data_IF_087735088848
#
_entry.id   IF_087735088848
#
_cell.length_a   1.000
_cell.length_b   1.000
_cell.length_c   1.000
_cell.angle_alpha   90.00
_cell.angle_beta   90.00
_cell.angle_gamma   90.00
#
_symmetry.space_group_name_H-M   'P 1'
#
loop_
_entity.id
_entity.type
_entity.pdbx_description
1 polymer ?
#
# COMPACT_ATOMS: atom_id res chain seq x y z
N UNK A 1 -25.27 19.11 14.84
CA UNK A 1 -24.61 18.41 13.79
C UNK A 1 -25.61 16.86 13.53
N UNK A 2 -26.41 16.64 11.67
CA UNK A 2 -27.78 15.56 11.71
C UNK A 2 -26.38 14.48 11.66
N UNK A 3 -26.11 13.52 12.52
CA UNK A 3 -25.62 12.39 12.31
C UNK A 3 -25.74 11.52 10.83
N UNK A 4 -25.02 11.11 10.25
CA UNK A 4 -25.11 9.86 8.92
C UNK A 4 -25.65 9.20 9.79
N UNK A 5 -26.85 8.59 9.31
CA UNK A 5 -27.40 7.19 9.96
C UNK A 5 -26.47 6.18 9.58
N UNK A 6 -26.47 5.77 10.48
CA UNK A 6 -25.41 4.26 10.77
C UNK A 6 -26.27 2.94 9.93
N UNK A 7 -25.49 2.64 8.86
CA UNK A 7 -25.48 1.61 7.68
C UNK A 7 -25.99 0.24 9.00
N UNK A 8 -27.20 -0.56 8.36
CA UNK A 8 -27.68 -1.64 9.05
C UNK A 8 -26.81 -2.80 9.73
N UNK A 9 -25.44 -2.62 8.46
CA UNK A 9 -24.54 -3.41 8.39
C UNK A 9 -23.44 -3.38 9.67
N UNK A 10 -23.36 -1.82 9.82
CA UNK A 10 -22.53 -1.49 10.59
C UNK A 10 -23.08 -1.14 12.48
N UNK A 11 -24.06 -1.74 12.79
CA UNK A 11 -24.92 -1.96 14.04
C UNK A 11 -24.07 -2.66 14.37
N UNK A 12 -23.74 -2.22 15.90
CA UNK A 12 -22.74 -2.99 16.69
C UNK A 12 -21.30 -3.07 16.13
N UNK A 13 -20.77 -1.97 15.56
CA UNK A 13 -19.58 -2.72 14.58
C UNK A 13 -18.85 -0.94 14.92
N UNK A 14 -17.46 -0.33 15.06
CA UNK A 14 -17.17 0.90 15.41
C UNK A 14 -16.19 1.06 13.73
N UNK A 15 -16.31 2.29 13.09
CA UNK A 15 -15.38 2.38 12.35
C UNK A 15 -14.21 2.70 12.49
N UNK A 16 -13.23 2.05 12.03
CA UNK A 16 -11.74 1.95 11.90
C UNK A 16 -11.22 3.36 12.00
N UNK A 17 -10.67 4.07 13.59
CA UNK A 17 -10.33 5.29 13.43
C UNK A 17 -8.62 5.29 12.54
N UNK A 18 -8.04 6.41 13.30
CA UNK A 18 -6.59 6.97 12.26
C UNK A 18 -5.53 6.27 12.50
N UNK A 19 -5.63 5.97 14.22
CA UNK A 19 -4.13 5.28 14.63
C UNK A 19 -4.16 3.93 14.36
N UNK A 20 -5.51 3.73 14.28
CA UNK A 20 -5.35 2.04 14.01
C UNK A 20 -4.90 1.63 12.54
N UNK A 21 -5.77 2.62 11.92
CA UNK A 21 -5.31 2.28 10.28
C UNK A 21 -4.17 2.58 9.32
N UNK A 22 -3.06 3.57 10.53
CA UNK A 22 -1.54 3.56 10.32
C UNK A 22 -0.92 2.61 11.00
N UNK A 23 -1.00 2.26 12.06
CA UNK A 23 -0.22 1.35 12.92
C UNK A 23 -0.40 -0.72 11.86
N UNK A 24 -1.93 -0.44 11.33
CA UNK A 24 -2.31 -1.44 10.14
C UNK A 24 -1.30 -1.31 8.96
N UNK A 25 -0.82 -0.05 8.21
CA UNK A 25 -0.71 0.28 7.04
C UNK A 25 1.28 0.35 7.68
N UNK A 26 1.61 0.26 8.82
CA UNK A 26 2.98 0.18 9.22
C UNK A 26 3.04 -1.38 8.97
N UNK A 27 2.41 -1.87 9.86
CA UNK A 27 2.70 -3.46 9.82
C UNK A 27 2.67 -3.97 8.42
N UNK A 28 1.84 -3.69 7.32
CA UNK A 28 2.08 -3.94 5.72
C UNK A 28 3.21 -3.61 5.21
N UNK A 29 3.48 -2.48 5.94
CA UNK A 29 4.93 -1.38 4.96
C UNK A 29 5.99 -2.54 5.47
N UNK A 30 6.00 -3.28 6.96
CA UNK A 30 7.48 -4.17 6.98
C UNK A 30 7.02 -5.11 6.51
N UNK A 31 5.89 -5.71 6.33
CA UNK A 31 5.84 -7.16 5.61
C UNK A 31 6.27 -7.02 4.51
N UNK A 32 6.02 -5.74 3.12
CA UNK A 32 6.28 -5.53 2.13
C UNK A 32 8.18 -5.13 2.35
N UNK A 33 8.49 -4.44 3.32
CA UNK A 33 9.94 -3.61 2.55
C UNK A 33 11.02 -4.68 3.25
N UNK A 34 10.86 -5.30 4.25
CA UNK A 34 11.35 -6.75 5.03
C UNK A 34 12.33 -7.39 3.62
N UNK A 35 11.09 -7.95 3.21
CA UNK A 35 11.49 -9.05 1.76
C UNK A 35 12.45 -8.28 0.89
N UNK A 36 12.22 -7.07 0.07
CA UNK A 36 12.30 -5.78 -0.81
C UNK A 36 13.86 -6.15 -0.01
N UNK A 37 14.20 -4.96 1.27
CA UNK A 37 15.05 -4.64 1.78
C UNK A 37 16.03 -6.26 1.99
N UNK A 38 15.95 -7.48 1.95
CA UNK A 38 16.56 -8.47 2.09
C UNK A 38 17.50 -8.62 0.34
N UNK A 39 16.43 -8.59 -0.69
CA UNK A 39 16.72 -8.79 -1.89
C UNK A 39 17.69 -7.28 -2.73
N UNK A 40 17.32 -5.94 -2.12
CA UNK A 40 17.94 -4.79 -2.35
C UNK A 40 19.45 -5.06 -1.90
N UNK A 41 19.89 -6.28 -0.69
CA UNK A 41 21.20 -6.13 -0.12
C UNK A 41 21.75 -7.32 -1.04
N UNK A 42 20.84 -8.18 -1.16
CA UNK A 42 21.34 -9.46 -1.74
C UNK A 42 22.54 -8.88 -3.51
N UNK A 43 21.35 -7.56 -3.97
CA UNK A 43 21.70 -7.46 -5.22
C UNK A 43 22.48 -5.95 -5.29
N UNK A 44 22.81 -5.86 -4.39
CA UNK A 44 23.94 -4.70 -3.82
C UNK A 44 25.35 -5.41 -3.87
N UNK A 45 25.25 -6.61 -2.88
CA UNK A 45 26.36 -7.26 -2.20
C UNK A 45 26.76 -8.50 -4.01
N UNK A 46 25.75 -8.75 -5.00
CA UNK A 46 26.54 -8.77 -6.23
C UNK A 46 26.68 -8.03 -7.24
N UNK A 47 26.56 -6.75 -7.26
CA UNK A 47 26.70 -5.55 -7.71
C UNK A 47 28.15 -5.33 -7.63
N UNK A 48 28.39 -5.20 -6.41
CA UNK A 48 29.71 -5.00 -6.34
C UNK A 48 30.67 -6.33 -6.11
N UNK A 49 30.45 -7.04 -6.46
CA UNK A 49 31.05 -8.30 -6.66
C UNK A 49 31.41 -8.05 -8.49
N UNK A 50 30.19 -8.20 -8.85
CA UNK A 50 30.63 -7.95 -10.62
C UNK A 50 31.49 -6.67 -10.91
N UNK A 51 31.54 -5.46 -10.23
CA UNK A 51 32.00 -4.37 -10.71
C UNK A 51 33.61 -4.82 -9.96
N UNK A 52 34.23 -5.00 -9.07
CA UNK A 52 34.78 -5.46 -8.62
C UNK A 52 36.14 -6.58 -9.84
N UNK A 53 35.38 -7.17 -9.88
CA UNK A 53 35.69 -8.65 -11.34
C UNK A 53 35.79 -7.54 -12.36
N UNK A 54 34.61 -6.75 -12.58
CA UNK A 54 35.16 -6.21 -14.03
C UNK A 54 36.52 -4.59 -13.76
N UNK A 55 36.47 -5.04 -13.08
CA UNK A 55 38.08 -3.61 -12.76
C UNK A 55 39.20 -3.59 -14.35
N UNK A 56 38.08 -3.24 -15.27
CA UNK A 56 39.02 -3.20 -16.39
C UNK A 56 39.56 -1.52 -16.36
N UNK A 57 40.80 -1.07 -17.36
CA UNK A 57 40.75 -0.09 -17.27
C UNK A 57 40.03 0.78 -18.67
N UNK A 58 39.40 0.10 -18.94
CA UNK A 58 38.47 -0.12 -20.51
C UNK A 58 37.54 1.37 -19.69
N UNK A 59 37.23 2.21 -20.68
CA UNK A 59 36.17 3.10 -19.61
C UNK A 59 34.58 2.43 -19.94
N UNK A 60 34.58 1.93 -21.44
CA UNK A 60 33.03 1.70 -22.23
C UNK A 60 32.72 0.65 -21.27
N UNK A 61 33.76 -0.73 -21.01
CA UNK A 61 33.60 -1.56 -20.43
C UNK A 61 33.18 -1.68 -19.14
N UNK A 62 33.16 -1.09 -18.03
CA UNK A 62 33.44 0.10 -16.95
C UNK A 62 31.53 0.54 -17.24
N UNK A 63 31.47 1.48 -17.79
CA UNK A 63 30.15 1.83 -18.33
C UNK A 63 29.01 0.99 -18.75
N UNK A 64 29.00 0.23 -19.62
CA UNK A 64 28.44 -0.97 -20.15
C UNK A 64 27.43 -1.79 -18.55
N UNK A 65 29.06 -2.40 -17.79
CA UNK A 65 28.59 -2.58 -16.38
C UNK A 65 27.62 -1.88 -15.31
N UNK A 66 27.73 -0.54 -15.57
CA UNK A 66 27.47 -0.18 -14.78
C UNK A 66 25.83 0.23 -15.45
N UNK A 67 25.03 0.39 -16.41
CA UNK A 67 24.40 0.66 -17.15
C UNK A 67 23.51 -0.71 -17.25
N UNK A 68 24.45 -2.10 -17.10
CA UNK A 68 23.76 -3.25 -16.95
C UNK A 68 23.38 -3.32 -15.62
N UNK A 69 23.55 -2.85 -14.52
CA UNK A 69 23.34 -2.90 -12.76
C UNK A 69 21.66 -2.26 -12.90
N UNK A 70 22.21 -0.73 -13.15
CA UNK A 70 21.28 0.04 -12.94
C UNK A 70 19.59 -0.36 -14.07
N UNK A 71 19.93 -1.20 -14.78
CA UNK A 71 18.93 -2.02 -15.90
C UNK A 71 18.36 -3.23 -14.89
N UNK A 72 18.87 -3.80 -14.67
CA UNK A 72 18.51 -4.96 -13.99
C UNK A 72 17.89 -4.51 -12.09
N UNK A 73 18.47 -2.85 -11.90
CA UNK A 73 17.39 -2.79 -10.54
C UNK A 73 16.14 -1.81 -10.79
N UNK A 74 16.47 -1.38 -11.90
CA UNK A 74 14.66 -0.56 -12.31
C UNK A 74 14.24 -2.13 -12.53
N UNK A 75 14.49 -2.66 -13.02
CA UNK A 75 13.64 -4.20 -13.39
C UNK A 75 12.37 -4.60 -12.13
N UNK A 76 13.84 -5.18 -11.15
CA UNK A 76 13.50 -5.41 -9.47
C UNK A 76 12.98 -4.23 -8.94
N UNK A 77 12.80 -3.01 -9.04
CA UNK A 77 12.15 -2.32 -8.58
C UNK A 77 10.31 -1.98 -9.37
N UNK A 78 10.43 -1.97 -10.43
CA UNK A 78 9.51 -2.21 -10.93
C UNK A 78 8.60 -3.18 -10.81
N UNK A 79 9.28 -4.53 -10.59
CA UNK A 79 8.34 -5.86 -10.29
C UNK A 79 8.12 -5.64 -8.72
N UNK A 80 8.69 -4.83 -7.98
CA UNK A 80 8.41 -4.64 -6.85
C UNK A 80 6.80 -3.50 -6.45
N UNK A 81 7.14 -2.90 -7.19
CA UNK A 81 5.93 -1.84 -7.66
C UNK A 81 4.75 -2.72 -7.54
N UNK A 82 5.25 -3.33 -9.06
CA UNK A 82 3.69 -3.75 -9.22
C UNK A 82 3.24 -5.25 -8.32
N UNK A 83 4.21 -5.85 -7.96
CA UNK A 83 3.56 -6.74 -6.42
C UNK A 83 2.96 -6.08 -5.25
N UNK A 84 3.62 -5.06 -5.24
CA UNK A 84 2.73 -4.27 -3.84
C UNK A 84 1.24 -3.42 -4.49
N UNK A 85 1.37 -3.00 -5.25
CA UNK A 85 0.13 -2.80 -5.72
C UNK A 85 -0.64 -3.63 -6.10
N UNK A 86 -0.39 -5.30 -6.50
CA UNK A 86 -0.99 -6.33 -6.75
C UNK A 86 -1.47 -6.83 -5.33
N UNK A 87 -0.67 -6.70 -4.18
CA UNK A 87 -1.14 -6.71 -2.83
C UNK A 87 -2.07 -5.82 -2.21
N UNK A 88 -2.13 -4.82 -2.39
CA UNK A 88 -3.27 -4.03 -1.66
C UNK A 88 -4.47 -3.87 -2.68
N UNK A 89 -4.69 -4.22 -3.66
CA UNK A 89 -6.09 -3.85 -4.54
C UNK A 89 -6.36 -5.56 -4.38
N UNK A 90 -5.72 -7.10 -4.56
CA UNK A 90 -6.07 -7.97 -4.15
C UNK A 90 -6.82 -8.25 -2.81
N UNK A 91 -5.99 -7.75 -1.85
CA UNK A 91 -6.35 -8.24 -0.13
C UNK A 91 -8.01 -6.81 -0.29
N UNK A 92 -8.02 -6.07 -0.82
CA UNK A 92 -8.69 -4.99 -0.43
C UNK A 92 -10.27 -5.95 -1.10
N UNK A 93 -9.87 -5.92 -2.47
CA UNK A 93 -11.07 -6.02 -3.57
C UNK A 93 -11.26 -7.70 -2.97
N UNK A 94 -10.73 -8.72 -2.53
CA UNK A 94 -11.42 -9.38 -2.69
C UNK A 94 -11.55 -9.85 -0.66
N UNK A 95 -10.83 -10.17 0.36
CA UNK A 95 -10.89 -9.95 1.44
C UNK A 95 -11.54 -8.99 2.10
N UNK A 96 -11.30 -7.45 1.78
CA UNK A 96 -11.29 -6.50 2.37
C UNK A 96 -10.24 -6.58 3.59
N UNK A 97 -9.29 -6.69 3.91
CA UNK A 97 -8.41 -6.71 4.96
C UNK A 97 -6.83 -7.19 4.65
N UNK A 98 -5.70 -6.55 4.63
CA UNK A 98 -4.40 -6.50 4.43
C UNK A 98 -4.30 -7.38 5.90
N UNK A 99 -2.76 -8.22 5.57
CA UNK A 99 -2.67 -9.21 6.81
C UNK A 99 -2.57 -7.96 7.94
N UNK A 100 -1.76 -6.90 7.75
CA UNK A 100 -1.62 -5.92 8.93
C UNK A 100 -2.87 -5.27 9.55
N UNK A 101 -4.02 -5.04 8.42
CA UNK A 101 -5.59 -4.84 9.14
C UNK A 101 -5.76 -6.19 9.88
N UNK A 102 -5.71 -7.08 9.27
CA UNK A 102 -6.62 -8.26 10.13
C UNK A 102 -5.80 -8.71 11.49
N UNK A 103 -4.70 -7.42 11.92
CA UNK A 103 -4.23 -7.88 13.37
C UNK A 103 -5.35 -7.19 14.12
N UNK A 104 -5.83 -5.84 13.69
CA UNK A 104 -6.80 -5.34 13.73
C UNK A 104 -8.45 -5.55 13.92
N UNK A 105 -8.56 -6.29 13.55
CA UNK A 105 -9.81 -6.67 12.98
C UNK A 105 -10.46 -6.00 12.24
N UNK A 106 -9.45 -5.09 11.55
CA UNK A 106 -10.17 -3.50 10.56
C UNK A 106 -10.58 -4.61 8.82
N UNK A 107 -11.51 -4.28 8.87
CA UNK A 107 -11.82 -4.58 7.19
C UNK A 107 -12.70 -3.53 6.57
N UNK A 108 -12.18 -3.50 5.22
CA UNK A 108 -12.97 -2.59 3.89
C UNK A 108 -14.29 -2.71 3.36
N UNK A 109 -15.17 -2.36 3.49
CA UNK A 109 -16.54 -2.51 2.99
C UNK A 109 -17.15 -1.14 2.32
N UNK A 110 -18.42 -1.86 1.39
CA UNK A 110 -18.86 -1.02 0.21
C UNK A 110 -19.70 0.45 1.99
N UNK A 111 -19.80 1.28 1.18
CA UNK A 111 -20.53 2.14 2.32
C UNK A 111 -21.85 2.22 2.46
N UNK A 112 -22.68 1.74 1.73
CA UNK A 112 -23.82 1.49 1.90
C UNK A 112 -24.39 0.18 1.90
N UNK A 113 -23.94 -0.83 1.42
CA UNK A 113 -24.13 -1.84 1.28
C UNK A 113 -23.60 -3.09 2.59
N UNK A 114 -22.39 -2.41 2.83
CA UNK A 114 -21.29 -3.56 3.65
C UNK A 114 -20.48 -4.67 2.96
N UNK A 115 -21.12 -5.00 2.09
CA UNK A 115 -20.69 -5.79 1.20
C UNK A 115 -18.82 -5.55 0.49
N UNK A 116 -18.09 -6.38 -0.07
CA UNK A 116 -16.88 -6.43 -0.46
C UNK A 116 -16.94 -5.23 -1.71
N UNK A 117 -15.62 -4.82 -1.62
CA UNK A 117 -15.85 -3.52 -2.38
C UNK A 117 -15.75 -4.08 -3.90
N UNK A 118 -14.84 -5.13 -4.32
CA UNK A 118 -14.83 -5.81 -5.18
C UNK A 118 -13.33 -4.91 -6.19
N UNK A 119 -12.44 -5.77 -6.72
CA UNK A 119 -11.20 -5.04 -7.30
C UNK A 119 -11.01 -3.65 -7.96
N UNK A 120 -12.39 -3.65 -8.92
CA UNK A 120 -12.22 -2.32 -9.76
C UNK A 120 -12.38 -0.63 -8.54
N UNK A 121 -12.76 -0.99 -7.37
CA UNK A 121 -12.96 -0.06 -6.40
C UNK A 121 -11.67 0.01 -5.76
N UNK A 122 -11.36 -0.97 -5.30
CA UNK A 122 -10.00 -1.58 -4.97
C UNK A 122 -9.10 -0.94 -5.61
N UNK A 123 -8.83 -0.77 -6.85
CA UNK A 123 -7.68 0.01 -8.09
C UNK A 123 -7.88 1.37 -7.43
N UNK A 124 -9.46 1.84 -7.88
CA UNK A 124 -9.47 3.50 -7.33
C UNK A 124 -9.20 3.82 -5.98
N UNK A 125 -9.30 2.92 -5.01
CA UNK A 125 -9.05 3.30 -3.70
C UNK A 125 -7.16 3.17 -3.46
N UNK A 126 -7.12 2.75 -4.07
CA UNK A 126 -4.83 2.53 -4.37
C UNK A 126 -5.02 3.55 -5.12
N UNK A 127 -5.02 3.87 -6.05
CA UNK A 127 -4.78 5.55 -6.87
C UNK A 127 -5.02 6.60 -6.14
N UNK A 128 -6.21 6.35 -5.42
CA UNK A 128 -6.18 8.15 -4.82
C UNK A 128 -5.68 8.20 -3.23
N UNK A 129 -5.01 6.65 -3.02
CA UNK A 129 -4.21 6.82 -1.82
C UNK A 129 -3.02 7.41 -2.26
N UNK A 130 -2.58 7.25 -3.51
CA UNK A 130 -1.34 7.74 -4.26
C UNK A 130 -1.68 9.63 -4.07
N UNK A 131 -2.67 9.82 -4.25
CA UNK A 131 -2.94 11.15 -4.99
C UNK A 131 -2.87 11.95 -3.49
N UNK A 132 -3.27 11.29 -2.19
CA UNK A 132 -3.52 11.45 -0.75
C UNK A 132 -1.96 11.54 -0.52
N UNK A 133 -0.94 10.40 -0.81
CA UNK A 133 0.47 10.82 -0.72
C UNK A 133 0.96 12.04 -1.15
N UNK A 134 0.67 12.43 -2.50
CA UNK A 134 1.07 13.88 -3.19
C UNK A 134 0.47 15.05 -2.30
N UNK A 135 -0.50 14.99 -1.93
CA UNK A 135 -1.36 15.67 -1.09
C UNK A 135 -1.34 16.26 -0.02
N UNK A 136 0.80 15.51 1.03
CA UNK A 136 1.11 15.86 2.26
C UNK A 136 -0.05 14.77 2.90
N UNK A 137 -0.23 14.09 3.04
CA UNK A 137 -1.57 12.71 3.67
C UNK A 137 -2.40 13.83 4.19
N UNK A 138 -3.19 14.63 3.87
CA UNK A 138 -4.04 15.50 4.02
C UNK A 138 -5.15 14.44 4.26
N UNK A 139 -5.19 13.97 3.04
CA UNK A 139 -6.50 13.03 2.62
C UNK A 139 -6.41 11.99 4.07
N UNK A 140 -5.14 11.73 4.47
CA UNK A 140 -5.38 10.57 5.44
C UNK A 140 -5.46 11.03 7.34
N UNK A 141 -5.30 12.44 7.29
CA UNK A 141 -4.99 13.51 8.59
C UNK A 141 -6.84 13.47 8.57
N UNK A 142 -7.47 13.56 7.43
CA UNK A 142 -9.29 14.00 7.46
C UNK A 142 -9.79 12.91 8.25
N UNK A 143 -9.05 11.59 8.11
CA UNK A 143 -9.81 10.37 8.40
C UNK A 143 -10.01 10.41 9.99
N UNK A 144 -9.35 11.03 11.07
CA UNK A 144 -9.82 11.71 12.37
C UNK A 144 -10.83 12.70 12.53
N UNK A 145 -11.26 13.44 11.61
CA UNK A 145 -12.20 14.24 11.79
C UNK A 145 -13.43 14.23 11.27
N UNK A 146 -13.46 13.43 10.23
CA UNK A 146 -14.79 12.80 9.30
C UNK A 146 -15.77 11.92 10.43
N UNK A 147 -16.91 11.97 10.45
CA UNK A 147 -17.47 11.19 11.32
C UNK A 147 -17.78 9.90 10.75
N UNK A 148 -17.67 9.32 9.77
CA UNK A 148 -17.71 8.08 9.36
C UNK A 148 -16.12 7.55 9.11
N UNK A 149 -15.19 8.29 9.76
CA UNK A 149 -14.01 8.23 9.96
C UNK A 149 -13.31 7.67 8.04
N UNK A 150 -13.75 8.27 7.17
CA UNK A 150 -13.62 8.08 5.74
C UNK A 150 -12.27 9.48 5.48
N UNK A 151 -11.26 8.46 4.61
CA UNK A 151 -10.47 9.58 3.84
C UNK A 151 -10.98 9.67 2.38
N UNK A 152 -10.24 10.40 2.01
CA UNK A 152 -10.79 11.11 0.51
C UNK A 152 -10.42 9.33 -0.56
N UNK A 153 -9.69 9.06 -0.36
CA UNK A 153 -9.23 7.19 -1.21
C UNK A 153 -10.77 6.64 -0.73
N UNK A 154 -11.39 6.83 0.81
CA UNK A 154 -12.40 6.06 1.11
C UNK A 154 -13.53 6.39 0.20
N UNK A 155 -13.51 8.00 0.31
CA UNK A 155 -15.16 8.59 -0.52
C UNK A 155 -14.99 8.05 -1.40
N UNK A 156 -14.06 8.58 -2.89
CA UNK A 156 -13.99 7.83 -3.79
C UNK A 156 -14.20 6.77 -4.07
N UNK A 157 -13.40 5.80 -3.46
CA UNK A 157 -13.75 4.71 -3.58
C UNK A 157 -15.53 4.40 -3.24
N UNK A 158 -16.03 5.00 -2.62
CA UNK A 158 -17.24 4.59 -1.70
C UNK A 158 -17.94 3.55 -1.04
N UNK A 159 -16.10 3.70 -0.11
CA UNK A 159 -15.73 2.63 1.13
C UNK A 159 -15.49 3.29 2.45
N UNK A 160 -16.30 1.94 3.43
CA UNK A 160 -15.71 2.33 4.45
C UNK A 160 -14.88 1.23 5.30
N UNK A 161 -13.94 1.36 6.35
CA UNK A 161 -13.07 0.49 7.37
C UNK A 161 -14.11 0.69 8.44
N UNK A 162 -14.41 -0.83 8.80
CA UNK A 162 -14.73 -0.76 10.02
C UNK A 162 -13.87 -2.06 10.73
N UNK A 163 -14.50 -2.16 12.08
CA UNK A 163 -13.84 -2.90 13.20
C UNK A 163 -14.72 -3.88 14.21
N UNK A 164 -14.48 -5.12 13.51
CA UNK A 164 -14.84 -6.21 14.26
C UNK A 164 -15.32 -7.71 14.23
#
# INVERSE_FOLDING_TARGET
MAGYPVPAFAAGKTYGGFWMRLVARIVDGIIITVPLGVIFGVFVALAGGIASTANTTDQNAQAAVGIGLIGVWLLIATLATIGTVAYFVYFWGTSGSTLGMRIFSLRVVDADTGARIGIPRAIVRYLMSIVNSLACYIGWIWIAFDPRKQGWHDKVANSVVIQG
#
